data_IF_038379399051
#
_entry.id   IF_038379399051
#
_cell.length_a   1.000
_cell.length_b   1.000
_cell.length_c   1.000
_cell.angle_alpha   90.00
_cell.angle_beta   90.00
_cell.angle_gamma   90.00
#
_symmetry.space_group_name_H-M   'P 1'
#
loop_
_entity.id
_entity.type
_entity.pdbx_description
1 polymer ?
#
# COMPACT_ATOMS: atom_id res chain seq x y z
N UNK A 1 -27.80 3.60 9.34
CA UNK A 1 -26.74 2.75 8.49
C UNK A 1 -25.17 2.53 7.99
N UNK A 2 -24.89 1.55 8.62
CA UNK A 2 -23.50 1.45 8.53
C UNK A 2 -23.12 0.87 7.19
N UNK A 3 -22.67 2.04 6.63
CA UNK A 3 -21.85 1.88 4.80
C UNK A 3 -20.88 0.83 4.78
N UNK A 4 -20.88 -0.28 4.65
CA UNK A 4 -20.48 -1.69 4.40
C UNK A 4 -19.27 -1.20 3.30
N UNK A 5 -17.84 -1.54 3.60
CA UNK A 5 -16.85 -1.41 2.72
C UNK A 5 -17.03 -2.14 1.92
N UNK A 6 -16.97 -1.25 0.41
CA UNK A 6 -17.23 -2.13 -0.58
C UNK A 6 -15.39 -2.35 -1.76
N UNK A 7 -14.83 -2.15 -0.90
CA UNK A 7 -13.06 -2.85 -1.36
C UNK A 7 -13.28 -4.48 -0.86
N UNK A 8 -13.55 -5.01 -1.79
CA UNK A 8 -13.41 -6.47 -2.34
C UNK A 8 -12.26 -7.31 -2.52
N UNK A 9 -11.04 -5.98 -2.83
CA UNK A 9 -9.73 -6.64 -3.46
C UNK A 9 -8.76 -6.13 -3.04
N UNK A 10 -7.76 -7.17 -2.22
CA UNK A 10 -6.65 -6.84 -1.86
C UNK A 10 -5.83 -5.64 -2.41
N UNK A 11 -5.04 -4.46 -2.32
CA UNK A 11 -4.48 -3.82 -2.62
C UNK A 11 -2.95 -3.94 -3.27
N UNK A 12 -2.49 -5.14 -2.51
CA UNK A 12 -1.19 -5.82 -2.70
C UNK A 12 -0.80 -6.55 -3.90
N UNK A 13 -1.72 -7.93 -3.27
CA UNK A 13 -1.71 -9.30 -4.10
C UNK A 13 -3.51 -9.61 -5.54
N UNK A 14 -4.05 -8.32 -5.24
CA UNK A 14 -5.70 -8.30 -6.35
C UNK A 14 -6.33 -9.32 -5.82
N UNK A 15 -5.77 -10.32 -5.09
CA UNK A 15 -7.42 -12.11 -4.58
C UNK A 15 -8.33 -11.10 -4.06
N UNK A 16 -9.92 -11.73 -3.95
CA UNK A 16 -11.13 -10.90 -3.48
C UNK A 16 -11.44 -11.76 -2.17
N UNK A 17 -10.74 -13.04 -1.66
CA UNK A 17 -11.27 -13.24 -0.84
C UNK A 17 -10.66 -12.87 0.35
N UNK A 18 -11.73 -12.69 1.79
CA UNK A 18 -10.85 -12.41 3.04
C UNK A 18 -10.12 -11.37 2.79
N UNK A 19 -10.94 -10.62 2.48
CA UNK A 19 -10.36 -8.89 2.55
C UNK A 19 -10.84 -7.51 3.44
N UNK A 20 -9.96 -7.23 4.54
CA UNK A 20 -10.10 -6.59 5.71
C UNK A 20 -9.35 -5.28 5.61
N UNK A 21 -9.75 -4.28 6.53
CA UNK A 21 -9.22 -3.11 6.33
C UNK A 21 -8.30 -3.29 7.79
N UNK A 22 -7.11 -2.51 6.77
CA UNK A 22 -5.67 -2.34 7.48
C UNK A 22 -5.54 -1.05 7.56
N UNK A 23 -5.39 -0.09 8.50
CA UNK A 23 -4.66 1.02 9.00
C UNK A 23 -3.65 1.28 9.25
N UNK A 24 -3.07 2.51 7.80
CA UNK A 24 -1.59 2.69 7.72
C UNK A 24 -0.58 2.71 8.49
N UNK A 25 -1.90 4.08 9.08
CA UNK A 25 -1.53 5.10 10.82
C UNK A 25 -2.09 3.88 11.57
N UNK A 26 -1.69 3.63 12.72
CA UNK A 26 -2.64 2.89 13.88
C UNK A 26 -3.63 3.60 14.66
N UNK A 27 -4.54 3.22 15.04
CA UNK A 27 -5.36 3.81 15.60
C UNK A 27 -4.98 4.43 16.85
N UNK A 28 -3.78 3.88 17.62
CA UNK A 28 -3.50 4.03 18.94
C UNK A 28 -2.28 5.52 18.74
N UNK A 29 -1.94 5.69 17.50
CA UNK A 29 -1.01 6.64 17.12
C UNK A 29 -2.01 7.88 16.41
N UNK A 30 -3.35 7.94 16.44
CA UNK A 30 -4.18 8.98 16.02
C UNK A 30 -4.41 8.54 14.38
N UNK A 31 -4.29 7.56 13.75
CA UNK A 31 -4.54 6.88 12.25
C UNK A 31 -6.33 7.18 12.23
N UNK A 32 -6.51 8.41 11.48
CA UNK A 32 -7.62 8.24 10.87
C UNK A 32 -8.37 7.19 10.15
N UNK A 33 -9.99 7.03 10.00
CA UNK A 33 -10.86 6.12 9.51
C UNK A 33 -11.09 6.45 7.86
N UNK A 34 -10.19 7.63 7.78
CA UNK A 34 -9.92 8.02 6.09
C UNK A 34 -9.66 6.82 5.12
N UNK A 35 -10.07 7.21 4.00
CA UNK A 35 -9.85 6.29 2.70
C UNK A 35 -8.34 6.48 2.27
N UNK A 36 -7.62 7.87 2.60
CA UNK A 36 -6.16 7.68 2.62
C UNK A 36 -5.10 6.68 3.42
N UNK A 37 -5.76 6.28 5.00
CA UNK A 37 -5.23 6.09 5.83
C UNK A 37 -6.03 4.43 5.99
N UNK A 38 -6.74 4.02 5.06
CA UNK A 38 -6.88 2.78 5.15
C UNK A 38 -7.20 1.86 3.85
N UNK A 39 -6.26 0.99 3.78
CA UNK A 39 -5.66 -0.09 2.83
C UNK A 39 -6.87 -1.47 2.82
N UNK A 40 -6.73 -2.05 2.12
CA UNK A 40 -7.92 -3.23 1.38
C UNK A 40 -6.86 -4.65 1.27
N UNK A 41 -7.07 -5.06 2.55
CA UNK A 41 -5.82 -6.13 2.22
C UNK A 41 -6.20 -7.51 2.96
N UNK A 42 -6.17 -8.54 2.11
CA UNK A 42 -6.02 -10.20 2.13
C UNK A 42 -5.62 -10.58 3.61
N UNK A 43 -6.10 -11.57 4.17
CA UNK A 43 -5.42 -12.10 5.66
C UNK A 43 -4.15 -12.53 5.26
N UNK A 44 -3.55 -12.83 4.47
CA UNK A 44 -2.66 -13.08 3.92
C UNK A 44 -1.38 -11.99 4.02
N UNK A 45 -1.93 -11.22 3.34
CA UNK A 45 -1.22 -9.85 3.19
C UNK A 45 -0.96 -8.80 4.34
N UNK A 46 -2.45 -8.96 4.80
CA UNK A 46 -2.09 -8.15 6.37
C UNK A 46 -1.50 -8.90 7.28
N UNK A 47 -1.35 -10.02 7.27
CA UNK A 47 -0.23 -10.54 8.18
C UNK A 47 1.10 -10.79 7.84
N UNK A 48 1.49 -10.43 6.77
CA UNK A 48 2.63 -9.81 5.70
C UNK A 48 3.40 -8.25 6.77
N UNK A 49 2.20 -7.61 6.13
CA UNK A 49 2.37 -5.95 6.80
C UNK A 49 2.64 -6.03 8.16
N UNK A 50 1.61 -6.57 9.08
CA UNK A 50 1.70 -6.95 10.40
C UNK A 50 2.91 -7.37 10.84
N UNK A 51 3.48 -8.04 10.39
CA UNK A 51 5.22 -8.64 10.67
C UNK A 51 6.14 -8.05 10.12
N UNK A 52 6.08 -7.09 9.37
CA UNK A 52 7.13 -5.97 8.84
C UNK A 52 7.66 -7.06 7.65
N UNK A 53 7.19 -7.59 7.31
CA UNK A 53 7.80 -8.64 5.89
C UNK A 53 7.46 -7.73 4.53
N UNK A 54 6.17 -6.85 5.06
CA UNK A 54 5.77 -5.44 3.85
C UNK A 54 5.50 -4.59 4.66
N UNK A 55 6.12 -3.81 4.16
CA UNK A 55 6.28 -2.48 4.76
C UNK A 55 4.97 -1.75 4.17
N UNK A 56 4.02 -0.74 4.31
CA UNK A 56 3.48 0.29 3.64
C UNK A 56 3.71 1.43 4.17
N UNK A 57 4.07 2.22 3.11
CA UNK A 57 4.75 3.44 2.71
C UNK A 57 3.16 4.35 2.62
N UNK A 58 2.58 4.19 1.79
CA UNK A 58 1.96 5.45 1.07
C UNK A 58 0.51 5.13 0.65
N UNK A 59 -0.54 5.66 0.94
CA UNK A 59 -1.42 5.65 0.06
C UNK A 59 -2.12 6.66 -0.62
N UNK A 60 -2.28 6.90 -2.13
CA UNK A 60 -2.57 8.22 -2.49
C UNK A 60 -3.27 7.74 -4.05
N UNK A 61 -4.28 9.03 -3.98
CA UNK A 61 -5.22 9.12 -4.75
C UNK A 61 -4.72 9.06 -6.07
N UNK A 62 -5.08 8.63 -7.21
CA UNK A 62 -4.22 8.97 -8.41
C UNK A 62 -5.23 9.22 -9.41
N UNK A 63 -5.78 9.06 -10.48
CA UNK A 63 -6.43 9.05 -11.77
C UNK A 63 -7.11 7.88 -11.70
N UNK A 64 -6.58 7.23 -11.89
CA UNK A 64 -7.03 6.01 -11.71
C UNK A 64 -7.46 5.38 -10.75
N UNK A 65 -7.51 6.22 -9.63
CA UNK A 65 -8.01 5.58 -8.26
C UNK A 65 -6.75 5.40 -7.11
N UNK A 66 -7.11 4.93 -6.34
CA UNK A 66 -6.22 4.57 -4.98
C UNK A 66 -5.31 4.33 -5.26
N UNK A 67 -3.60 4.20 -5.23
CA UNK A 67 -2.68 3.25 -5.22
C UNK A 67 -2.13 3.31 -3.78
N UNK A 68 -1.54 2.25 -3.34
CA UNK A 68 -0.35 1.50 -2.63
C UNK A 68 0.46 1.80 -2.88
N UNK A 69 1.76 1.95 -1.93
CA UNK A 69 2.99 1.82 -2.29
C UNK A 69 3.61 0.66 -0.91
N UNK A 70 4.51 0.18 -1.12
CA UNK A 70 4.59 -1.02 -0.93
C UNK A 70 5.91 -1.02 -0.53
N UNK A 71 6.94 -1.60 0.64
CA UNK A 71 8.16 -2.42 0.22
C UNK A 71 8.37 -3.85 1.23
N UNK A 72 9.07 -4.44 -0.56
CA UNK A 72 9.44 -5.91 0.19
C UNK A 72 10.28 -6.53 -0.01
N UNK A 73 11.22 -7.11 0.92
CA UNK A 73 12.85 -7.75 -0.10
C UNK A 73 13.50 -6.34 -0.58
N UNK A 74 13.52 -4.90 0.24
CA UNK A 74 14.33 -4.21 -0.28
C UNK A 74 13.95 -3.53 -1.65
N UNK A 75 12.53 -3.92 -2.57
CA UNK A 75 12.17 -3.82 -3.60
C UNK A 75 10.16 -2.96 -3.05
N UNK A 76 10.60 -1.16 -4.15
CA UNK A 76 9.91 -0.56 -4.46
C UNK A 76 8.45 -1.08 -5.18
N UNK A 77 7.13 -0.94 -4.31
CA UNK A 77 5.98 -1.50 -5.45
C UNK A 77 5.21 -0.44 -5.40
N UNK A 78 3.99 0.07 -6.68
CA UNK A 78 3.50 0.57 -6.52
C UNK A 78 1.89 -0.22 -6.92
N UNK A 79 0.83 -0.25 -6.07
CA UNK A 79 -0.23 -1.37 -6.71
C UNK A 79 0.65 -2.94 -6.56
N UNK A 80 0.67 -3.27 -7.57
CA UNK A 80 0.76 -4.55 -7.66
C UNK A 80 2.55 -4.53 -8.96
N UNK A 81 2.61 -3.40 -9.10
CA UNK A 81 4.00 -3.12 -9.84
C UNK A 81 5.20 -3.12 -9.56
N UNK A 82 6.56 -3.64 -9.69
CA UNK A 82 7.86 -3.13 -9.00
C UNK A 82 7.76 -1.42 -9.67
N UNK A 83 8.34 -1.02 -8.50
CA UNK A 83 8.85 0.15 -8.66
C UNK A 83 10.38 0.65 -9.27
N UNK A 84 10.36 0.12 -10.81
CA UNK A 84 12.09 0.53 -10.71
C UNK A 84 12.13 1.62 -10.99
N UNK A 85 12.80 2.39 -9.29
CA UNK A 85 13.70 3.39 -9.42
C UNK A 85 15.06 3.03 -10.10
N UNK A 86 15.22 3.32 -10.91
CA UNK A 86 16.61 4.00 -11.72
C UNK A 86 16.61 4.85 -10.73
N UNK A 87 17.75 5.08 -10.17
CA UNK A 87 18.15 6.80 -9.47
C UNK A 87 18.63 7.21 -10.95
N UNK A 88 18.61 7.82 -11.22
CA UNK A 88 19.12 8.87 -12.15
C UNK A 88 20.59 9.31 -11.60
N UNK A 89 21.31 8.92 -11.19
CA UNK A 89 23.05 9.42 -11.39
C UNK A 89 23.10 10.03 -13.06
N UNK A 90 22.19 10.66 -12.61
CA UNK A 90 23.00 11.66 -13.96
C UNK A 90 24.34 12.11 -13.48
N UNK A 91 25.51 11.27 -14.01
CA UNK A 91 26.62 11.45 -14.22
C UNK A 91 26.71 12.90 -14.46
N UNK A 92 27.04 13.81 -13.84
CA UNK A 92 27.28 15.44 -14.58
C UNK A 92 28.91 14.88 -14.88
N UNK A 93 29.19 14.67 -16.01
CA UNK A 93 30.17 14.61 -16.64
C UNK A 93 30.22 16.57 -17.05
N UNK A 94 30.96 17.12 -15.70
CA UNK A 94 31.85 18.23 -16.19
C UNK A 94 32.43 18.29 -17.51
N UNK A 95 32.44 19.17 -18.40
CA UNK A 95 32.98 19.31 -19.34
C UNK A 95 33.56 20.53 -19.42
#
# INVERSE_FOLDING_TARGET
MNKKWKRSRCEICRTTSSCDKHHIISRADKGSNQSYNVATLCCNCHREVTSGEIEIVKRYLTSDGFMLETVRDNQRYIGNKAFNHQPEVQQLTLF
#
